data_IF_153764276164
#
_entry.id   IF_153764276164
#
_cell.length_a   1.000
_cell.length_b   1.000
_cell.length_c   1.000
_cell.angle_alpha   90.00
_cell.angle_beta   90.00
_cell.angle_gamma   90.00
#
_symmetry.space_group_name_H-M   'P 1'
#
loop_
_entity.id
_entity.type
_entity.pdbx_description
1 polymer ?
#
# COMPACT_ATOMS: atom_id res chain seq x y z
N UNK A 1 11.11 5.40 18.71
CA UNK A 1 11.33 5.85 16.88
C UNK A 1 12.60 6.63 16.85
N UNK A 2 13.29 5.77 15.89
CA UNK A 2 14.49 6.58 15.57
C UNK A 2 14.76 7.06 14.25
N UNK A 3 15.28 8.81 14.35
CA UNK A 3 15.09 9.33 12.84
C UNK A 3 16.71 9.02 12.36
N UNK A 4 16.82 8.39 11.12
CA UNK A 4 18.27 8.14 10.56
C UNK A 4 18.39 8.71 9.43
N UNK A 5 19.45 10.20 9.41
CA UNK A 5 19.95 10.74 7.93
C UNK A 5 20.11 10.16 7.14
N UNK A 6 19.77 10.10 5.67
CA UNK A 6 20.24 9.04 4.65
C UNK A 6 20.91 10.12 3.52
N UNK A 7 20.96 9.07 2.33
CA UNK A 7 22.13 10.52 1.24
C UNK A 7 20.52 11.45 0.38
N UNK A 8 19.43 10.57 0.62
CA UNK A 8 18.20 11.03 0.01
C UNK A 8 17.02 11.23 0.90
N UNK A 9 17.16 11.77 1.87
CA UNK A 9 16.13 12.03 3.10
C UNK A 9 16.13 11.96 4.44
N UNK A 10 15.35 10.90 5.02
CA UNK A 10 15.47 10.03 6.42
C UNK A 10 14.49 8.72 5.97
N UNK A 11 15.63 8.02 7.15
CA UNK A 11 15.19 6.70 7.61
C UNK A 11 14.00 6.43 8.94
N UNK A 12 13.03 6.23 9.14
CA UNK A 12 12.24 5.84 10.33
C UNK A 12 12.72 4.69 10.76
N UNK A 13 13.21 4.22 11.91
CA UNK A 13 12.98 2.88 12.49
C UNK A 13 12.45 3.05 13.73
N UNK A 14 11.81 1.57 14.10
CA UNK A 14 11.30 1.38 15.36
C UNK A 14 11.25 0.22 15.81
N UNK A 15 11.70 0.23 16.91
CA UNK A 15 12.30 -1.49 17.50
C UNK A 15 13.24 -2.09 16.67
N UNK A 16 14.48 -1.53 16.20
CA UNK A 16 15.09 -1.78 15.40
C UNK A 16 15.32 -2.50 13.90
N UNK A 17 13.40 -2.35 13.48
CA UNK A 17 12.83 -2.26 12.35
C UNK A 17 12.76 -0.93 11.45
N UNK A 18 13.02 -0.98 10.14
CA UNK A 18 12.87 0.14 9.55
C UNK A 18 11.11 0.25 9.16
N UNK A 19 10.76 1.39 9.43
CA UNK A 19 9.20 1.32 9.31
C UNK A 19 8.78 2.39 7.81
N UNK A 20 9.39 2.88 7.52
CA UNK A 20 9.45 4.11 6.79
C UNK A 20 10.80 4.55 6.35
N UNK A 21 11.02 4.99 4.78
CA UNK A 21 12.23 6.07 4.07
C UNK A 21 11.02 7.55 3.49
N UNK A 22 11.56 8.27 4.27
CA UNK A 22 10.87 9.52 3.75
C UNK A 22 11.62 9.97 2.26
N UNK A 23 11.82 10.19 1.51
CA UNK A 23 12.20 11.10 0.04
C UNK A 23 12.09 12.43 0.43
N UNK A 24 13.37 13.47 -0.03
CA UNK A 24 13.03 14.82 -0.07
C UNK A 24 12.45 15.19 -1.57
N UNK A 25 12.84 14.56 -2.42
CA UNK A 25 13.24 14.47 -3.63
C UNK A 25 12.02 13.57 -4.78
N UNK A 26 11.65 13.50 -5.89
CA UNK A 26 10.87 12.61 -6.32
C UNK A 26 12.13 11.69 -7.05
N UNK A 27 11.61 10.16 -6.48
CA UNK A 27 12.13 9.34 -7.16
C UNK A 27 11.59 7.93 -6.20
N UNK A 28 12.36 7.20 -7.01
CA UNK A 28 12.23 5.33 -6.18
C UNK A 28 13.00 5.25 -4.50
N UNK A 29 12.50 4.57 -4.12
CA UNK A 29 12.75 4.24 -2.94
C UNK A 29 13.84 2.82 -2.48
N UNK A 30 13.17 2.07 -3.78
CA UNK A 30 13.58 0.81 -4.08
C UNK A 30 13.07 -0.28 -3.16
N UNK A 31 11.72 -0.18 -2.39
CA UNK A 31 11.47 -0.24 -1.53
C UNK A 31 10.12 -1.07 -1.84
N UNK A 32 9.30 -1.83 -1.02
CA UNK A 32 7.59 -1.62 -1.56
C UNK A 32 6.89 -0.40 -1.50
N UNK A 33 7.50 0.79 -1.30
CA UNK A 33 6.43 1.85 -1.59
C UNK A 33 6.21 2.23 -2.89
N UNK A 34 7.94 1.92 -3.56
CA UNK A 34 7.54 2.03 -5.13
C UNK A 34 6.39 0.74 -5.73
N UNK A 35 6.39 -0.09 -5.16
CA UNK A 35 5.11 -1.14 -5.94
C UNK A 35 3.78 -0.44 -5.42
N UNK A 36 4.01 0.27 -4.51
CA UNK A 36 2.58 0.63 -4.01
C UNK A 36 2.05 1.85 -4.87
N UNK A 37 3.00 2.50 -4.57
CA UNK A 37 2.84 3.85 -5.83
C UNK A 37 2.75 3.76 -7.44
N UNK A 38 3.43 2.95 -7.95
CA UNK A 38 3.56 1.97 -9.23
C UNK A 38 2.17 1.54 -9.28
N UNK A 39 1.31 0.80 -8.64
CA UNK A 39 0.15 0.22 -8.55
C UNK A 39 -0.84 1.21 -8.31
N UNK A 40 -0.75 2.27 -7.71
CA UNK A 40 -1.43 3.19 -8.31
C UNK A 40 -1.53 4.12 -9.47
N UNK A 41 -0.58 4.69 -9.95
CA UNK A 41 -0.12 5.03 -11.03
C UNK A 41 -0.89 4.55 -12.10
N UNK A 42 -0.41 3.09 -12.13
CA UNK A 42 -1.25 2.34 -12.84
C UNK A 42 -2.82 1.87 -13.13
N UNK A 43 -3.41 1.82 -12.23
CA UNK A 43 -4.52 1.33 -11.81
C UNK A 43 -5.69 2.36 -11.48
N UNK A 44 -5.54 3.37 -11.13
CA UNK A 44 -5.97 4.44 -10.20
C UNK A 44 -5.41 5.86 -10.30
N UNK A 45 -4.85 6.82 -11.40
CA UNK A 45 -3.96 7.72 -11.58
C UNK A 45 -4.24 8.91 -10.99
N UNK A 46 -5.62 9.13 -11.01
CA UNK A 46 -6.49 10.16 -10.71
C UNK A 46 -7.79 10.17 -10.23
N UNK A 47 -7.85 8.82 -9.35
CA UNK A 47 -8.83 8.58 -8.69
C UNK A 47 -8.88 8.95 -7.04
N UNK A 48 -10.35 9.07 -6.34
CA UNK A 48 -9.64 9.09 -4.99
C UNK A 48 -9.15 7.96 -4.33
N UNK A 49 -7.86 8.38 -3.77
CA UNK A 49 -7.03 7.14 -3.52
C UNK A 49 -7.28 6.82 -1.77
N UNK A 50 -7.42 5.96 -1.20
CA UNK A 50 -7.36 5.94 0.25
C UNK A 50 -6.11 5.30 0.93
N UNK A 51 -5.17 5.68 1.98
CA UNK A 51 -4.15 4.98 2.45
C UNK A 51 -4.06 4.85 4.30
N UNK A 52 -4.48 3.61 4.46
CA UNK A 52 -4.50 2.92 5.81
C UNK A 52 -3.26 2.44 6.30
N UNK A 53 -2.39 3.58 6.88
CA UNK A 53 -1.01 3.58 7.48
C UNK A 53 0.23 4.43 6.61
N UNK A 54 -0.02 5.70 7.20
CA UNK A 54 0.90 6.52 6.22
C UNK A 54 2.40 6.50 6.62
N UNK A 55 2.53 6.26 7.90
CA UNK A 55 3.93 5.95 8.27
C UNK A 55 4.72 7.44 8.02
N UNK A 56 5.54 7.63 7.47
CA UNK A 56 6.50 9.15 6.96
C UNK A 56 6.46 9.12 5.42
N UNK A 57 4.96 8.78 4.83
CA UNK A 57 5.17 8.88 3.36
C UNK A 57 5.74 8.39 2.23
N UNK A 58 6.80 7.65 2.55
CA UNK A 58 7.37 6.51 1.78
C UNK A 58 6.76 6.50 0.65
N UNK A 59 5.44 6.46 0.32
CA UNK A 59 4.95 6.17 -1.10
C UNK A 59 4.54 7.98 -2.04
N UNK A 60 5.08 9.11 -1.25
CA UNK A 60 5.28 10.21 -2.05
C UNK A 60 5.89 10.79 -2.62
N UNK A 61 7.41 10.38 -2.72
CA UNK A 61 8.48 10.36 -3.49
C UNK A 61 8.25 10.06 -4.64
N UNK A 62 7.98 8.33 -4.83
CA UNK A 62 7.75 8.04 -6.15
C UNK A 62 6.43 8.18 -6.97
N UNK A 63 5.20 8.36 -5.92
CA UNK A 63 4.21 8.65 -6.62
C UNK A 63 4.27 10.26 -7.49
N UNK A 64 4.92 10.93 -6.93
CA UNK A 64 5.53 12.27 -7.40
C UNK A 64 6.45 12.27 -8.84
N UNK A 65 7.34 11.18 -8.35
CA UNK A 65 7.94 11.06 -9.48
C UNK A 65 7.24 10.43 -11.13
N UNK A 66 6.47 9.62 -11.01
CA UNK A 66 5.27 8.90 -11.65
C UNK A 66 4.65 9.85 -11.95
N UNK A 67 4.15 11.27 -11.61
CA UNK A 67 3.89 12.30 -12.31
C UNK A 67 2.03 11.84 -11.57
N UNK A 68 1.95 11.23 -10.45
CA UNK A 68 0.40 11.27 -10.18
C UNK A 68 -0.15 12.22 -9.08
N UNK A 69 -0.86 12.90 -9.85
CA UNK A 69 -1.19 14.27 -9.30
C UNK A 69 -2.53 14.34 -7.94
N UNK A 70 -3.03 12.93 -8.30
CA UNK A 70 -4.43 12.17 -7.59
C UNK A 70 -3.87 12.79 -5.77
N UNK A 71 -4.82 13.25 -4.95
CA UNK A 71 -5.23 13.78 -3.49
C UNK A 71 -4.97 12.03 -2.90
N UNK A 72 -4.26 11.93 -2.08
CA UNK A 72 -4.39 10.61 -1.24
C UNK A 72 -5.25 11.05 0.56
N UNK A 73 -5.87 10.41 0.58
CA UNK A 73 -6.46 10.97 1.76
C UNK A 73 -6.23 9.74 2.94
N UNK A 74 -4.90 9.99 3.66
CA UNK A 74 -4.57 9.22 4.63
C UNK A 74 -5.24 9.14 6.26
N UNK A 75 -4.42 7.87 6.68
CA UNK A 75 -4.89 7.80 8.08
C UNK A 75 -3.56 6.86 8.66
N UNK A 76 -3.82 7.28 10.03
CA UNK A 76 -2.53 6.57 11.28
C UNK A 76 -2.94 6.92 12.41
N UNK A 77 -2.37 6.02 13.19
CA UNK A 77 -2.77 6.30 14.83
C UNK A 77 -1.63 6.81 15.26
N UNK A 78 -0.47 7.26 14.54
CA UNK A 78 0.66 8.02 15.37
C UNK A 78 1.26 9.60 13.80
N UNK A 79 1.18 10.46 14.87
CA UNK A 79 1.55 11.87 14.47
C UNK A 79 2.77 11.69 13.63
N UNK A 80 3.97 11.01 14.23
CA UNK A 80 5.35 11.60 14.28
C UNK A 80 5.83 11.76 12.77
N UNK A 81 5.47 10.40 11.87
CA UNK A 81 5.54 10.24 11.01
C UNK A 81 5.24 11.95 9.74
N UNK A 82 3.84 12.01 10.27
CA UNK A 82 3.02 13.06 9.16
C UNK A 82 4.07 14.21 9.29
N UNK A 83 4.08 14.25 10.95
CA UNK A 83 4.88 15.68 10.71
C UNK A 83 6.01 15.92 10.54
N UNK A 84 6.84 14.61 10.57
CA UNK A 84 8.24 15.16 9.46
C UNK A 84 8.29 15.07 8.17
N UNK A 85 6.87 14.39 8.15
CA UNK A 85 7.18 14.57 6.27
C UNK A 85 6.30 16.12 6.01
N UNK A 86 5.92 16.70 7.10
CA UNK A 86 5.26 17.87 6.92
C UNK A 86 6.25 18.74 6.77
N UNK A 87 7.60 18.40 7.40
CA UNK A 87 8.74 19.35 7.86
C UNK A 87 9.37 19.40 6.96
N UNK A 88 9.81 18.01 5.90
CA UNK A 88 10.84 17.59 4.89
C UNK A 88 10.38 17.85 3.58
N UNK A 89 9.16 17.73 3.84
CA UNK A 89 8.44 17.87 2.23
C UNK A 89 7.49 19.03 2.39
N UNK A 90 7.34 20.13 2.17
CA UNK A 90 6.13 20.89 2.69
C UNK A 90 5.63 21.07 1.08
N UNK A 91 6.29 20.68 0.13
CA UNK A 91 5.60 21.00 -1.42
C UNK A 91 4.64 19.91 -1.77
N UNK A 92 4.96 19.14 -0.83
CA UNK A 92 4.02 17.45 -1.09
C UNK A 92 2.66 17.51 0.13
N UNK A 93 2.58 18.88 1.30
CA UNK A 93 1.61 18.28 1.79
C UNK A 93 0.54 18.38 1.38
N UNK A 94 0.29 19.77 0.47
CA UNK A 94 -1.19 19.71 0.13
C UNK A 94 -1.64 18.53 -1.03
N UNK A 95 -0.81 17.64 -1.63
CA UNK A 95 -1.43 16.49 -1.71
C UNK A 95 -2.07 15.12 -0.77
N UNK A 96 -1.77 15.42 0.10
CA UNK A 96 -2.30 15.01 1.42
C UNK A 96 -3.22 15.02 2.40
N UNK A 97 -4.49 14.83 2.59
CA UNK A 97 -5.47 15.03 3.53
C UNK A 97 -5.21 13.99 5.12
N UNK A 98 -4.56 14.24 5.73
CA UNK A 98 -4.09 12.98 6.67
C UNK A 98 -5.07 13.55 8.06
N UNK A 99 -4.88 12.59 8.82
CA UNK A 99 -6.10 12.43 9.56
C UNK A 99 -5.06 11.40 10.52
N UNK A 100 -5.15 11.52 12.03
CA UNK A 100 -4.64 11.13 13.06
C UNK A 100 -6.08 9.90 13.83
N UNK A 101 -6.21 8.67 12.96
CA UNK A 101 -7.02 8.23 13.83
C UNK A 101 -6.87 6.44 14.04
N UNK A 102 -7.66 5.43 14.21
CA UNK A 102 -7.94 4.21 13.80
C UNK A 102 -8.54 4.03 12.25
N UNK A 103 -7.84 3.44 12.23
CA UNK A 103 -8.01 2.75 10.40
C UNK A 103 -9.67 2.66 10.51
N UNK A 104 -10.23 1.46 11.08
CA UNK A 104 -11.41 1.15 11.37
C UNK A 104 -12.71 2.10 11.08
N UNK A 105 -12.19 2.90 12.32
CA UNK A 105 -13.07 4.01 13.00
C UNK A 105 -13.55 4.81 11.62
N UNK A 106 -11.97 5.03 10.93
CA UNK A 106 -11.96 6.43 9.95
C UNK A 106 -12.55 5.73 8.83
N UNK A 107 -12.54 4.42 8.09
CA UNK A 107 -12.86 4.22 7.60
C UNK A 107 -14.46 3.39 7.19
N UNK A 108 -15.33 3.64 8.21
CA UNK A 108 -16.52 3.26 8.52
C UNK A 108 -17.11 4.66 8.38
N UNK A 109 -16.70 5.50 8.42
CA UNK A 109 -16.88 7.15 8.22
C UNK A 109 -17.32 7.87 7.01
N UNK A 110 -16.22 6.89 6.20
CA UNK A 110 -15.88 7.59 4.79
C UNK A 110 -17.07 6.75 3.89
N UNK A 111 -17.53 7.57 2.86
CA UNK A 111 -18.39 7.22 1.63
C UNK A 111 -18.26 5.92 0.92
N UNK A 112 -18.88 5.30 0.16
CA UNK A 112 -18.43 4.17 -0.55
C UNK A 112 -18.05 4.78 -1.65
N UNK A 113 -16.71 5.70 -2.59
CA UNK A 113 -16.73 6.11 -3.69
C UNK A 113 -15.18 6.09 -3.68
N UNK A 114 -14.33 5.25 -2.71
CA UNK A 114 -12.93 5.21 -3.16
C UNK A 114 -12.71 4.08 -4.56
N UNK A 115 -11.90 5.26 -5.74
CA UNK A 115 -11.10 4.59 -6.67
C UNK A 115 -10.04 3.12 -6.22
N UNK A 116 -9.43 3.68 -5.07
CA UNK A 116 -8.24 2.80 -5.04
C UNK A 116 -8.00 2.83 -3.33
N UNK A 117 -8.12 1.60 -2.63
CA UNK A 117 -7.70 1.55 -1.15
C UNK A 117 -6.15 1.11 -0.93
N UNK A 118 -5.12 1.97 -0.55
CA UNK A 118 -3.77 1.04 0.29
C UNK A 118 -4.42 0.61 1.66
N UNK A 119 -4.14 -0.66 2.05
CA UNK A 119 -3.67 -1.34 3.47
C UNK A 119 -2.66 -1.64 3.57
N UNK A 120 -1.57 -0.30 4.28
CA UNK A 120 -0.22 -0.69 4.16
C UNK A 120 -0.46 -0.43 6.26
N UNK A 121 -1.25 -1.28 6.76
CA UNK A 121 -0.84 -1.21 8.03
C UNK A 121 0.25 -2.00 8.56
N UNK A 122 1.05 -1.51 10.00
CA UNK A 122 2.20 -2.93 10.30
C UNK A 122 2.32 -2.13 11.65
N UNK A 123 2.39 -3.05 12.85
CA UNK A 123 2.75 -3.14 13.78
C UNK A 123 4.20 -3.52 14.24
N UNK A 124 5.31 -2.86 14.26
CA UNK A 124 6.76 -2.96 14.86
C UNK A 124 6.79 -3.58 16.35
N UNK A 125 7.45 -4.54 16.28
CA UNK A 125 7.88 -5.09 17.84
C UNK A 125 8.84 -5.98 17.46
N UNK A 126 10.20 -5.80 18.38
CA UNK A 126 11.01 -6.49 18.76
C UNK A 126 11.94 -7.04 17.74
N UNK A 127 12.19 -5.81 16.24
CA UNK A 127 13.06 -6.17 15.40
C UNK A 127 12.91 -6.62 14.40
N UNK A 128 11.27 -6.47 14.09
CA UNK A 128 10.56 -7.30 13.41
C UNK A 128 8.93 -6.18 12.99
N UNK A 129 8.26 -6.47 12.00
CA UNK A 129 6.97 -6.08 11.61
C UNK A 129 5.93 -6.95 11.57
N UNK A 130 4.65 -6.75 12.09
CA UNK A 130 3.58 -7.65 11.71
C UNK A 130 2.19 -7.02 11.60
N UNK A 131 1.35 -7.23 10.79
CA UNK A 131 0.16 -7.35 10.32
C UNK A 131 -0.78 -7.52 11.62
N UNK A 132 -1.75 -6.04 11.79
CA UNK A 132 -2.39 -6.27 12.81
C UNK A 132 -3.58 -7.16 12.60
N UNK A 133 -4.36 -7.66 13.70
CA UNK A 133 -5.13 -9.14 12.99
C UNK A 133 -6.55 -8.18 12.41
N UNK A 134 -6.84 -7.35 12.62
CA UNK A 134 -7.70 -6.81 11.99
C UNK A 134 -7.58 -6.38 10.03
N UNK A 135 -6.29 -6.60 9.77
CA UNK A 135 -6.02 -6.82 8.28
C UNK A 135 -6.39 -7.98 7.81
N UNK A 136 -6.60 -8.93 8.47
CA UNK A 136 -7.07 -10.32 7.82
C UNK A 136 -8.74 -10.42 7.69
N UNK A 137 -9.26 -9.84 8.84
CA UNK A 137 -10.88 -10.23 8.92
C UNK A 137 -11.86 -9.00 8.81
N UNK A 138 -11.18 -7.79 9.63
CA UNK A 138 -12.08 -6.65 9.74
C UNK A 138 -12.17 -6.13 8.36
N UNK A 139 -10.67 -5.57 7.71
CA UNK A 139 -10.24 -4.37 7.13
C UNK A 139 -11.07 -5.15 5.66
N UNK A 140 -10.72 -6.10 5.09
CA UNK A 140 -10.96 -6.29 4.19
C UNK A 140 -12.33 -6.41 3.44
N UNK A 141 -13.10 -6.99 4.44
CA UNK A 141 -14.64 -6.58 3.75
C UNK A 141 -15.37 -4.90 4.01
N UNK A 142 -14.71 -3.89 5.03
CA UNK A 142 -14.97 -2.80 5.24
C UNK A 142 -14.19 -2.22 4.21
N UNK A 143 -13.05 -2.53 3.93
CA UNK A 143 -12.40 -2.27 2.36
C UNK A 143 -13.58 -2.05 1.10
N UNK A 144 -13.71 -3.28 0.97
CA UNK A 144 -14.22 -3.61 -0.29
C UNK A 144 -15.50 -2.72 -0.33
N UNK A 145 -16.61 -2.60 0.82
CA UNK A 145 -17.35 -1.69 1.42
C UNK A 145 -17.38 -0.38 1.28
N UNK A 146 -16.36 0.48 0.88
CA UNK A 146 -16.08 1.20 0.45
C UNK A 146 -15.33 1.66 -0.56
N UNK A 147 -14.90 0.91 -1.62
CA UNK A 147 -14.62 1.22 -3.14
C UNK A 147 -16.05 1.34 -3.71
N UNK A 148 -15.26 2.26 -5.03
CA UNK A 148 -16.90 2.63 -5.43
C UNK A 148 -16.65 1.62 -6.72
N UNK A 149 -17.70 1.94 -7.48
CA UNK A 149 -17.74 0.58 -8.20
C UNK A 149 -16.72 0.47 -9.56
N UNK A 150 -15.89 -0.74 -9.50
CA UNK A 150 -14.66 -0.55 -10.27
C UNK A 150 -13.43 -0.13 -9.47
N UNK A 151 -13.83 0.09 -8.45
CA UNK A 151 -12.57 0.65 -7.54
C UNK A 151 -12.02 -0.78 -7.07
N UNK A 152 -10.27 -0.74 -6.53
CA UNK A 152 -9.08 -1.72 -6.50
C UNK A 152 -9.14 -1.57 -5.00
N UNK A 153 -8.85 -2.53 -4.17
CA UNK A 153 -8.17 -2.98 -3.24
C UNK A 153 -6.42 -3.18 -2.95
N UNK A 154 -5.70 -2.63 -2.74
CA UNK A 154 -4.05 -2.65 -2.67
C UNK A 154 -4.12 -3.23 -1.31
N UNK A 155 -3.28 -4.20 -0.80
CA UNK A 155 -2.99 -5.14 0.46
C UNK A 155 -1.38 -5.04 0.41
N UNK A 156 -0.74 -4.42 1.39
CA UNK A 156 0.94 -4.80 1.55
C UNK A 156 0.46 -5.87 2.97
N UNK A 157 0.86 -7.18 2.78
CA UNK A 157 0.64 -7.90 3.50
C UNK A 157 1.76 -8.64 3.92
N UNK A 158 2.33 -8.84 5.33
CA UNK A 158 3.36 -9.77 5.76
C UNK A 158 2.66 -10.96 6.41
N UNK A 159 3.96 -12.05 6.42
CA UNK A 159 3.66 -13.45 6.90
C UNK A 159 2.74 -13.34 8.19
N UNK A 160 1.92 -13.90 8.30
CA UNK A 160 1.02 -14.01 10.14
C UNK A 160 1.74 -14.79 11.17
N UNK A 161 2.15 -14.60 12.12
CA UNK A 161 2.65 -15.27 13.37
C UNK A 161 2.34 -16.51 13.06
N UNK A 162 3.04 -17.90 13.28
CA UNK A 162 2.53 -18.71 13.33
C UNK A 162 1.59 -19.50 11.77
N UNK A 163 2.18 -19.25 11.09
CA UNK A 163 2.06 -19.73 9.33
C UNK A 163 0.46 -19.45 8.87
N UNK A 164 0.10 -19.98 7.77
CA UNK A 164 -1.32 -20.22 7.46
C UNK A 164 -1.06 -19.11 6.10
N UNK A 165 -0.55 -18.60 6.01
CA UNK A 165 0.05 -17.28 4.98
C UNK A 165 -0.98 -17.89 3.49
N UNK A 166 -0.98 -18.54 2.77
CA UNK A 166 -1.79 -19.04 1.84
C UNK A 166 -3.54 -19.46 2.40
N UNK A 167 -3.46 -19.80 3.26
CA UNK A 167 -4.61 -19.80 3.68
C UNK A 167 -5.89 -18.39 4.04
N UNK A 168 -4.69 -17.57 4.48
CA UNK A 168 -5.26 -16.05 5.02
C UNK A 168 -5.51 -15.67 3.41
N UNK A 169 -4.60 -15.41 3.41
CA UNK A 169 -3.98 -14.72 1.84
C UNK A 169 -4.78 -15.13 0.83
N UNK A 170 -5.75 -16.72 0.55
CA UNK A 170 -6.80 -17.51 0.08
C UNK A 170 -7.88 -16.59 0.44
N UNK A 171 -8.50 -16.79 1.69
CA UNK A 171 -9.54 -15.92 2.49
C UNK A 171 -9.59 -14.77 1.88
N UNK A 172 -8.52 -13.84 2.16
CA UNK A 172 -9.38 -12.36 1.59
C UNK A 172 -9.53 -11.84 0.53
N UNK A 173 -8.44 -12.64 -0.67
CA UNK A 173 -8.83 -12.57 -2.00
C UNK A 173 -10.65 -13.44 -2.57
N UNK A 174 -10.92 -14.29 -2.07
CA UNK A 174 -12.10 -14.61 -2.04
C UNK A 174 -13.13 -13.71 -1.88
N UNK A 175 -13.08 -13.07 -0.85
CA UNK A 175 -13.80 -11.23 -0.76
C UNK A 175 -14.29 -10.47 -1.70
N UNK A 176 -13.17 -10.56 -2.69
CA UNK A 176 -13.10 -10.18 -4.15
C UNK A 176 -13.58 -11.10 -5.37
N UNK A 177 -13.86 -10.03 -6.72
CA UNK A 177 -14.39 -11.07 -7.93
C UNK A 177 -12.62 -11.66 -7.86
N UNK A 178 -11.66 -10.67 -8.21
CA UNK A 178 -10.71 -11.01 -9.34
C UNK A 178 -9.63 -10.31 -7.96
N UNK A 179 -8.46 -11.29 -7.86
CA UNK A 179 -7.71 -11.02 -7.22
C UNK A 179 -6.10 -11.64 -8.32
N UNK A 180 -5.00 -10.58 -7.70
CA UNK A 180 -3.89 -10.64 -7.92
C UNK A 180 -2.40 -10.75 -6.94
N UNK A 181 -1.32 -10.97 -7.29
CA UNK A 181 -0.70 -10.97 -5.85
C UNK A 181 0.83 -10.46 -6.65
N UNK A 182 1.24 -9.54 -6.11
CA UNK A 182 2.66 -9.68 -6.42
C UNK A 182 3.74 -9.94 -5.42
N UNK A 183 4.77 -10.60 -5.89
CA UNK A 183 5.55 -10.86 -4.92
C UNK A 183 7.11 -10.42 -5.44
N UNK A 184 7.98 -10.09 -4.34
CA UNK A 184 9.66 -10.06 -5.05
C UNK A 184 10.48 -10.84 -4.12
N UNK A 185 11.60 -10.38 -4.85
CA UNK A 185 12.66 -11.91 -4.12
C UNK A 185 13.45 -11.07 -3.16
N UNK A 186 13.59 -9.76 -2.46
CA UNK A 186 14.21 -9.09 -1.33
C UNK A 186 13.34 -9.09 -0.37
N UNK A 187 11.70 -9.01 -0.35
CA UNK A 187 11.23 -8.39 0.91
C UNK A 187 9.98 -10.12 0.66
N UNK A 188 9.95 -10.32 2.52
CA UNK A 188 9.06 -11.11 2.69
C UNK A 188 7.54 -10.58 2.23
N UNK A 189 7.04 -9.35 2.68
CA UNK A 189 5.92 -9.10 1.91
C UNK A 189 5.45 -9.07 0.32
N UNK A 190 3.85 -9.64 0.51
CA UNK A 190 2.82 -9.79 -0.99
C UNK A 190 2.24 -8.50 -0.95
N UNK A 191 2.04 -8.02 -1.95
CA UNK A 191 1.00 -6.91 -2.48
C UNK A 191 -0.10 -7.84 -3.07
N UNK A 192 -1.82 -8.00 -2.28
CA UNK A 192 -2.59 -8.50 -2.77
C UNK A 192 -3.58 -7.07 -3.86
N UNK A 193 -3.60 -7.64 -4.58
CA UNK A 193 -4.59 -6.21 -5.56
C UNK A 193 -5.77 -7.03 -6.10
N UNK A 194 -6.92 -6.41 -5.30
CA UNK A 194 -7.97 -7.03 -5.62
C UNK A 194 -9.57 -6.09 -5.79
N UNK A 195 -9.90 -6.82 -6.70
CA UNK A 195 -11.43 -5.57 -7.15
C UNK A 195 -12.13 -6.68 -7.67
N UNK A 196 -13.11 -5.63 -8.44
CA UNK A 196 -14.33 -6.72 -9.32
C UNK A 196 -13.74 -6.50 -10.75
N UNK A 197 -12.50 -5.87 -11.17
CA UNK A 197 -11.92 -5.54 -12.41
C UNK A 197 -10.39 -5.35 -12.52
N UNK A 198 -9.73 -6.23 -11.77
CA UNK A 198 -8.21 -6.21 -11.86
C UNK A 198 -7.75 -6.23 -13.00
N UNK A 199 -7.05 -5.91 -13.79
CA UNK A 199 -5.62 -6.21 -14.97
C UNK A 199 -5.67 -7.85 -14.94
N UNK A 200 -5.40 -9.04 -15.80
CA UNK A 200 -4.70 -9.72 -16.38
C UNK A 200 -3.64 -9.66 -15.74
N UNK A 201 -2.54 -10.61 -14.91
CA UNK A 201 -1.38 -10.90 -14.97
C UNK A 201 -0.68 -10.25 -15.36
N UNK A 202 -0.61 -10.46 -16.66
CA UNK A 202 0.20 -10.47 -18.00
C UNK A 202 0.52 -8.66 -18.03
N UNK A 203 -0.99 -8.40 -18.28
CA UNK A 203 -0.93 -6.76 -18.76
C UNK A 203 -0.37 -5.79 -17.28
N UNK A 204 -1.15 -6.21 -16.09
CA UNK A 204 -0.94 -5.44 -15.03
C UNK A 204 0.88 -5.76 -15.00
N UNK A 205 1.39 -6.83 -15.05
CA UNK A 205 2.95 -7.13 -15.13
C UNK A 205 3.53 -6.04 -15.85
N UNK A 206 3.18 -5.77 -16.81
CA UNK A 206 3.90 -5.32 -18.06
C UNK A 206 3.54 -3.46 -17.93
N UNK A 207 2.64 -3.08 -17.05
CA UNK A 207 2.26 -1.97 -16.79
C UNK A 207 2.84 -1.54 -15.57
N UNK A 208 2.98 -2.47 -14.41
CA UNK A 208 3.72 -1.73 -13.14
C UNK A 208 5.18 -2.31 -13.79
N UNK A 209 5.82 -2.82 -14.21
CA UNK A 209 7.07 -3.07 -14.36
C UNK A 209 7.57 -1.15 -15.21
N UNK A 210 6.83 -1.16 -16.05
CA UNK A 210 7.08 0.13 -16.78
C UNK A 210 7.19 1.13 -15.85
N UNK A 211 6.04 1.03 -15.35
CA UNK A 211 6.12 2.31 -14.43
C UNK A 211 7.33 2.56 -13.29
N UNK A 212 7.76 1.66 -12.47
CA UNK A 212 8.47 0.65 -11.93
C UNK A 212 9.98 1.47 -12.21
N UNK A 213 10.64 0.79 -13.53
CA UNK A 213 11.61 1.70 -14.26
C UNK A 213 11.57 2.84 -15.07
N UNK A 214 10.47 3.86 -15.16
CA UNK A 214 9.79 5.27 -15.45
C UNK A 214 10.84 5.61 -14.08
N UNK A 215 10.91 5.20 -12.86
CA UNK A 215 11.29 6.00 -11.81
C UNK A 215 12.80 5.71 -11.38
N UNK A 216 13.44 4.36 -12.11
CA UNK A 216 14.79 3.75 -12.10
C UNK A 216 14.56 2.99 -10.60
N UNK A 217 13.25 2.70 -10.34
CA UNK A 217 13.65 1.41 -9.57
C UNK A 217 14.02 0.04 -9.68
N UNK A 218 15.03 -0.01 -8.70
CA UNK A 218 15.15 -1.80 -8.82
C UNK A 218 14.15 -3.18 -8.77
N UNK A 219 12.81 -2.45 -8.49
CA UNK A 219 12.27 -3.53 -8.03
C UNK A 219 11.47 -3.75 -9.44
N UNK A 220 11.60 -2.96 -10.44
CA UNK A 220 10.71 -3.32 -12.05
C UNK A 220 11.37 -4.55 -12.57
N UNK A 221 12.57 -5.14 -11.90
CA UNK A 221 13.22 -6.87 -12.29
C UNK A 221 13.12 -7.46 -11.33
N UNK A 222 12.51 -7.50 -10.33
CA UNK A 222 12.15 -8.15 -9.07
C UNK A 222 10.95 -8.70 -8.92
N UNK A 223 10.39 -8.06 -9.46
CA UNK A 223 8.61 -8.38 -8.81
C UNK A 223 7.97 -9.60 -9.89
N UNK A 224 7.28 -10.35 -9.22
CA UNK A 224 6.44 -11.50 -9.73
C UNK A 224 5.13 -11.42 -9.77
N UNK A 225 4.36 -11.61 -10.65
CA UNK A 225 2.99 -11.85 -10.74
C UNK A 225 2.06 -13.07 -10.93
N UNK A 226 1.35 -13.25 -9.73
CA UNK A 226 0.29 -14.34 -10.28
C UNK A 226 -0.93 -14.59 -10.07
N UNK A 227 -1.88 -15.04 -10.25
CA UNK A 227 -3.57 -15.22 -10.09
C UNK A 227 -3.50 -15.62 -8.72
N UNK A 228 -4.02 -15.13 -7.71
CA UNK A 228 -4.80 -15.87 -7.12
C UNK A 228 -6.39 -16.49 -6.98
N UNK A 229 -6.33 -17.95 -6.94
CA UNK A 229 -7.31 -18.83 -7.16
C UNK A 229 -8.56 -18.31 -5.94
N UNK A 230 -9.44 -17.32 -5.67
CA UNK A 230 -10.52 -17.22 -5.26
C UNK A 230 -11.30 -18.13 -5.81
N UNK A 231 -11.62 -19.24 -5.10
CA UNK A 231 -13.02 -19.88 -5.53
C UNK A 231 -14.16 -19.27 -6.25
N UNK A 232 -14.67 -19.61 -7.54
CA UNK A 232 -16.00 -17.93 -8.38
C UNK A 232 -16.91 -17.92 -6.48
N UNK A 233 -17.39 -16.90 -6.02
CA UNK A 233 -18.84 -17.01 -5.13
C UNK A 233 -19.38 -17.92 -5.93
N UNK A 234 -20.29 -18.80 -5.59
CA UNK A 234 -21.36 -19.69 -5.42
C UNK A 234 -22.20 -18.36 -5.83
N UNK A 235 -22.77 -18.27 -6.67
CA UNK A 235 -24.38 -17.62 -7.13
C UNK A 235 -25.26 -17.95 -6.37
N UNK A 236 -26.06 -17.63 -5.30
CA UNK A 236 -27.38 -18.37 -4.73
C UNK A 236 -28.38 -16.75 -5.78
#
# INVERSE_FOLDING_TARGET
MDITKTQHGLRMSQHGTVISELRTSPGPTDSVADILAGLICVLKPEGRIGVLGFAGGGMQAPLCALGVEAKVDAVDLDRVGYDLFRWHCPEWVRRVRWKKADAVKWLRAQPADFDLIVEDLSVPSEGDVFKPGITWDVLPPLIRDRLAPGGIAVFNLLPPPGGGWLRERNRMARMFRDARLVSFDDFTNHILVAGRSVPPVRELGKMLRHALRTIGSVQAERIRLRTVRGSRPTVF
#
